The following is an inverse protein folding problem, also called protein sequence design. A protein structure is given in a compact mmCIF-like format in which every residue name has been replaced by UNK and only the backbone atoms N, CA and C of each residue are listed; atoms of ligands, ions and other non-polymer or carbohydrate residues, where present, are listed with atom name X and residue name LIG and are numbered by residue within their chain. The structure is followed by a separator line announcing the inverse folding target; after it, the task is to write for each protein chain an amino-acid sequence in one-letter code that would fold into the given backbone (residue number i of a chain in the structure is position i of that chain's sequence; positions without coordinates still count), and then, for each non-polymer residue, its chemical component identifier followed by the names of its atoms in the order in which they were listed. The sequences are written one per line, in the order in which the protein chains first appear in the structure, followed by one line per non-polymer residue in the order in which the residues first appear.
data_IF_388953358599
#
_entry.id   IF_388953358599
#
_cell.length_a   1.000
_cell.length_b   1.000
_cell.length_c   1.000
_cell.angle_alpha   90.00
_cell.angle_beta   90.00
_cell.angle_gamma   90.00
#
_symmetry.space_group_name_H-M   'P 1'
#
loop_
_entity.id
_entity.type
_entity.pdbx_description
1 polymer ?
#
# COMPACT_ATOMS: atom_id res chain seq x y z
N UNK A 1 -14.29 6.05 24.35
CA UNK A 1 -14.57 7.09 24.17
C UNK A 1 -15.76 7.56 23.91
N UNK A 2 -16.68 7.61 24.34
CA UNK A 2 -18.26 8.32 24.35
C UNK A 2 -18.23 9.02 23.01
N UNK A 3 -19.76 9.21 22.32
CA UNK A 3 -20.23 10.76 22.26
C UNK A 3 -21.81 10.03 21.05
N UNK A 4 -22.96 10.32 22.10
CA UNK A 4 -24.02 10.41 21.65
C UNK A 4 -24.10 11.83 20.22
N UNK A 5 -24.88 11.86 19.40
CA UNK A 5 -24.86 12.49 18.31
C UNK A 5 -26.08 12.57 17.57
N UNK A 6 -27.62 13.02 17.44
CA UNK A 6 -28.63 13.40 16.84
C UNK A 6 -28.66 12.82 15.18
N UNK A 7 -29.88 12.24 15.07
CA UNK A 7 -30.39 12.33 13.64
C UNK A 7 -31.63 13.69 13.91
N UNK A 8 -31.53 14.73 13.20
CA UNK A 8 -31.97 15.69 12.70
C UNK A 8 -33.74 15.41 12.17
N UNK A 9 -34.60 15.06 12.54
CA UNK A 9 -36.10 15.16 11.95
C UNK A 9 -36.10 16.58 11.93
N UNK A 10 -36.19 16.65 10.95
CA UNK A 10 -36.90 17.92 10.38
C UNK A 10 -38.96 18.02 10.70
N UNK A 11 -39.37 19.24 11.70
CA UNK A 11 -40.99 18.86 11.97
C UNK A 11 -41.51 19.65 10.51
N UNK A 12 -42.31 18.92 9.99
CA UNK A 12 -43.53 19.62 9.03
C UNK A 12 -44.08 20.75 9.63
N UNK A 13 -43.70 21.94 9.16
CA UNK A 13 -44.69 23.45 9.90
C UNK A 13 -46.19 22.80 9.40
N UNK A 14 -46.51 23.07 10.22
CA UNK A 14 -47.97 23.04 10.26
C UNK A 14 -48.21 24.38 9.94
N UNK A 15 -48.22 25.18 8.82
CA UNK A 15 -49.04 26.11 8.59
C UNK A 15 -50.20 25.97 7.59
N UNK A 16 -51.35 25.67 8.74
CA UNK A 16 -52.49 25.22 8.30
C UNK A 16 -53.03 26.83 8.55
N UNK A 17 -53.17 27.47 7.26
CA UNK A 17 -53.66 28.50 6.81
C UNK A 17 -55.31 28.49 6.92
N UNK A 18 -55.91 28.58 8.12
CA UNK A 18 -57.18 28.80 8.49
C UNK A 18 -56.97 30.35 8.22
N UNK A 19 -57.42 30.33 6.60
CA UNK A 19 -58.28 31.84 6.35
C UNK A 19 -59.25 32.05 6.44
N UNK A 20 -59.61 33.15 7.81
CA UNK A 20 -60.31 33.62 8.30
C UNK A 20 -61.94 34.20 7.27
N UNK A 21 -61.75 33.83 5.92
CA UNK A 21 -62.61 33.82 4.74
C UNK A 21 -63.73 32.95 4.84
N UNK A 22 -63.05 31.61 5.57
CA UNK A 22 -63.68 30.52 5.81
C UNK A 22 -64.91 30.31 6.50
N UNK A 23 -64.53 30.98 7.59
CA UNK A 23 -65.24 31.59 9.15
C UNK A 23 -66.41 32.42 8.63
N UNK A 24 -66.59 33.15 7.64
CA UNK A 24 -67.94 34.06 7.25
C UNK A 24 -68.68 33.61 6.51
N UNK A 25 -68.37 32.64 5.69
CA UNK A 25 -69.18 32.04 5.13
C UNK A 25 -70.21 30.56 5.92
N UNK A 26 -69.75 30.56 6.90
CA UNK A 26 -70.18 29.02 7.61
C UNK A 26 -71.34 29.56 9.05
N UNK A 27 -71.73 31.15 8.87
CA UNK A 27 -73.11 31.42 9.60
C UNK A 27 -74.00 31.24 8.84
N UNK A 28 -74.84 30.29 8.72
CA UNK A 28 -76.03 30.04 8.49
C UNK A 28 -76.46 30.87 9.24
N UNK A 29 -77.02 31.65 9.38
CA UNK A 29 -78.10 32.38 10.64
C UNK A 29 -79.19 30.85 10.57
N UNK A 30 -79.32 31.18 11.51
CA UNK A 30 -80.36 30.00 12.12
C UNK A 30 -81.81 30.71 11.29
N UNK A 31 -81.64 29.78 10.14
CA UNK A 31 -83.08 29.95 9.27
C UNK A 31 -83.78 29.40 10.03
N UNK A 32 -85.14 30.54 10.45
CA UNK A 32 -86.28 30.42 11.30
C UNK A 32 -86.79 29.42 10.32
N UNK A 33 -87.16 28.10 11.09
CA UNK A 33 -88.07 27.17 10.31
C UNK A 33 -89.10 27.42 10.38
N UNK A 34 -89.72 28.22 8.97
CA UNK A 34 -90.62 27.92 8.06
C UNK A 34 -90.65 26.81 8.62
N UNK A 35 -91.82 26.16 9.12
CA UNK A 35 -92.79 25.03 9.53
C UNK A 35 -93.46 25.21 8.37
N UNK A 36 -93.40 24.42 6.53
CA UNK A 36 -94.17 24.04 5.81
C UNK A 36 -95.39 23.56 6.69
N UNK A 37 -95.85 24.05 6.96
CA UNK A 37 -97.50 23.31 7.34
C UNK A 37 -97.55 22.22 6.01
N UNK A 38 -97.35 20.75 6.41
CA UNK A 38 -97.27 20.13 5.23
C UNK A 38 -98.76 20.30 4.21
N UNK A 39 -98.86 20.60 3.40
CA UNK A 39 -99.37 21.36 2.34
C UNK A 39 -100.19 19.73 2.92
N UNK A 40 -101.73 19.74 2.76
CA UNK A 40 -102.37 18.80 3.02
C UNK A 40 -102.27 17.74 1.66
N UNK A 41 -101.89 16.26 1.43
CA UNK A 41 -101.66 15.80 0.78
C UNK A 41 -102.88 15.61 -0.04
N UNK A 42 -103.35 16.19 -1.59
CA UNK A 42 -104.56 16.15 -2.09
C UNK A 42 -104.51 14.49 -2.21
N UNK A 43 -105.64 13.84 -1.66
CA UNK A 43 -105.84 12.56 -1.35
C UNK A 43 -105.88 11.71 -2.98
N UNK A 44 -104.43 11.85 -3.18
CA UNK A 44 -104.18 11.04 -4.80
C UNK A 44 -105.18 10.14 -5.12
N UNK A 45 -106.00 11.00 -5.95
CA UNK A 45 -106.90 10.14 -6.60
C UNK A 45 -105.62 8.99 -7.84
N UNK A 46 -106.66 7.56 -8.00
CA UNK A 46 -106.21 6.47 -8.51
C UNK A 46 -105.91 7.04 -9.72
N UNK A 47 -106.22 7.79 -10.20
CA UNK A 47 -105.89 8.52 -12.26
C UNK A 47 -103.96 8.95 -11.90
N UNK A 48 -103.85 9.70 -10.89
CA UNK A 48 -103.11 10.29 -10.25
C UNK A 48 -101.53 9.48 -10.20
N UNK A 49 -102.09 8.37 -9.33
CA UNK A 49 -100.95 7.49 -9.52
C UNK A 49 -100.32 6.76 -10.42
N UNK A 50 -101.34 6.19 -11.02
CA UNK A 50 -101.24 5.39 -12.54
C UNK A 50 -100.33 6.55 -13.33
N UNK A 51 -100.80 7.94 -13.88
CA UNK A 51 -100.22 8.82 -14.08
C UNK A 51 -98.62 8.79 -13.66
N UNK A 52 -98.39 9.12 -12.23
CA UNK A 52 -97.05 8.84 -11.66
C UNK A 52 -96.16 7.61 -11.83
N UNK A 53 -96.80 6.67 -11.87
CA UNK A 53 -96.07 5.79 -12.48
C UNK A 53 -95.68 5.20 -13.64
N UNK A 54 -96.26 5.74 -14.66
CA UNK A 54 -95.81 5.52 -16.43
C UNK A 54 -94.76 6.88 -15.99
N UNK A 55 -95.00 8.00 -15.83
CA UNK A 55 -93.88 8.77 -15.63
C UNK A 55 -92.13 8.46 -15.40
N UNK A 56 -92.77 8.03 -14.22
CA UNK A 56 -91.31 6.98 -13.11
C UNK A 56 -91.00 5.80 -14.09
N UNK A 57 -91.90 5.27 -14.42
CA UNK A 57 -91.33 4.13 -15.37
C UNK A 57 -90.85 4.36 -16.66
N UNK A 58 -91.17 5.85 -17.27
CA UNK A 58 -90.12 6.52 -18.80
C UNK A 58 -89.43 7.00 -18.05
N UNK A 59 -89.05 7.89 -16.95
CA UNK A 59 -87.78 8.32 -16.47
C UNK A 59 -86.90 7.41 -16.05
N UNK A 60 -87.45 6.42 -15.50
CA UNK A 60 -86.23 5.23 -15.12
C UNK A 60 -85.26 4.46 -16.38
N UNK A 61 -86.27 4.45 -17.57
CA UNK A 61 -86.19 3.75 -18.37
C UNK A 61 -85.03 4.34 -19.54
N UNK A 62 -85.51 6.32 -19.47
CA UNK A 62 -84.29 6.55 -20.12
C UNK A 62 -83.02 6.92 -18.78
N UNK A 63 -83.13 6.59 -17.60
CA UNK A 63 -81.64 7.05 -17.51
C UNK A 63 -81.08 6.07 -17.71
N UNK A 64 -81.43 4.44 -17.51
CA UNK A 64 -81.03 2.60 -17.64
C UNK A 64 -80.52 3.26 -19.08
N UNK A 65 -80.89 3.79 -20.25
CA UNK A 65 -80.51 3.80 -21.44
C UNK A 65 -79.15 5.16 -21.66
N UNK A 66 -78.97 6.20 -20.34
CA UNK A 66 -78.13 6.87 -20.25
C UNK A 66 -76.84 6.27 -19.36
N UNK A 67 -76.78 5.26 -18.60
CA UNK A 67 -76.29 4.53 -17.95
C UNK A 67 -75.12 3.59 -18.78
N UNK A 68 -76.18 2.82 -19.81
CA UNK A 68 -76.16 1.75 -20.40
C UNK A 68 -74.61 2.72 -21.49
N UNK A 69 -75.52 3.62 -22.18
CA UNK A 69 -74.26 4.39 -23.09
C UNK A 69 -73.25 4.74 -22.22
N UNK A 70 -73.22 5.88 -21.19
CA UNK A 70 -72.36 6.00 -19.96
C UNK A 70 -71.37 4.82 -20.02
N UNK A 71 -71.61 3.41 -20.06
CA UNK A 71 -70.91 2.89 -19.91
C UNK A 71 -70.05 2.24 -21.07
N UNK A 72 -71.13 2.15 -22.37
CA UNK A 72 -70.32 1.70 -23.02
C UNK A 72 -69.34 2.62 -23.70
N UNK A 73 -69.04 4.11 -23.19
CA UNK A 73 -68.18 4.85 -23.50
C UNK A 73 -67.15 5.07 -22.36
N UNK A 74 -67.16 4.66 -21.32
CA UNK A 74 -66.38 4.27 -20.76
C UNK A 74 -65.50 3.32 -20.52
N UNK A 75 -66.20 2.27 -21.10
CA UNK A 75 -65.25 1.15 -21.75
C UNK A 75 -64.74 0.81 -22.45
N UNK A 76 -65.03 2.26 -23.74
CA UNK A 76 -64.62 2.26 -24.84
C UNK A 76 -63.10 3.40 -24.28
N UNK A 77 -63.31 4.20 -23.54
CA UNK A 77 -61.64 5.08 -23.30
C UNK A 77 -61.27 3.88 -22.16
N UNK A 78 -61.47 2.90 -21.86
CA UNK A 78 -60.77 2.09 -21.13
C UNK A 78 -59.77 0.94 -21.56
N UNK A 79 -60.55 1.18 -22.98
CA UNK A 79 -59.87 0.18 -23.80
C UNK A 79 -58.64 0.84 -24.79
N UNK A 80 -59.04 2.21 -24.91
CA UNK A 80 -57.84 3.43 -25.83
C UNK A 80 -56.48 3.14 -24.64
N UNK A 81 -57.32 3.50 -23.11
CA UNK A 81 -56.21 3.55 -22.23
C UNK A 81 -55.04 2.68 -22.03
N UNK A 82 -55.71 1.39 -22.22
CA UNK A 82 -55.26 -0.19 -22.12
C UNK A 82 -54.06 -0.25 -22.83
N UNK A 83 -54.29 0.51 -24.61
CA UNK A 83 -54.07 0.14 -25.79
C UNK A 83 -52.18 1.14 -25.67
N UNK A 84 -52.88 2.23 -25.35
CA UNK A 84 -51.90 3.68 -24.84
C UNK A 84 -50.95 3.15 -23.77
N UNK A 85 -51.20 2.48 -22.92
CA UNK A 85 -50.06 1.87 -21.98
C UNK A 85 -49.44 0.63 -21.82
N UNK A 86 -50.12 -0.09 -23.27
CA UNK A 86 -49.38 -1.38 -23.66
C UNK A 86 -47.76 -0.24 -25.05
N UNK A 87 -48.72 0.67 -25.62
CA UNK A 87 -47.39 0.71 -26.68
C UNK A 87 -45.98 1.38 -26.14
N UNK A 88 -47.11 1.84 -25.09
CA UNK A 88 -45.83 3.23 -23.96
C UNK A 88 -44.75 2.12 -23.52
N UNK A 89 -45.44 0.97 -23.24
CA UNK A 89 -44.78 -0.43 -22.73
C UNK A 89 -43.71 -0.89 -23.02
N UNK A 90 -44.41 -0.72 -24.71
CA UNK A 90 -43.41 -1.77 -25.71
C UNK A 90 -42.03 -0.62 -26.25
N UNK A 91 -42.31 0.54 -26.67
CA UNK A 91 -41.34 1.89 -26.35
C UNK A 91 -40.10 1.73 -25.37
N UNK A 92 -40.58 1.40 -24.12
CA UNK A 92 -39.58 1.37 -23.10
C UNK A 92 -38.90 -0.07 -23.77
N UNK A 93 -39.23 -1.15 -23.44
CA UNK A 93 -39.01 -2.13 -23.87
C UNK A 93 -37.84 -1.79 -25.07
N UNK A 94 -38.04 -1.15 -26.37
CA UNK A 94 -37.43 -1.45 -27.11
C UNK A 94 -35.89 -0.58 -26.90
N UNK A 95 -36.15 0.79 -26.72
CA UNK A 95 -35.26 2.09 -25.73
C UNK A 95 -34.39 1.10 -25.04
N UNK A 96 -34.64 0.25 -24.03
CA UNK A 96 -33.56 -0.43 -23.14
C UNK A 96 -33.10 -1.36 -24.00
N UNK A 97 -33.62 -2.36 -24.64
CA UNK A 97 -33.07 -3.26 -25.48
C UNK A 97 -32.33 -2.86 -26.24
N UNK A 98 -32.50 -1.42 -26.63
CA UNK A 98 -31.20 -0.55 -27.49
C UNK A 98 -29.89 -0.44 -26.77
N UNK A 99 -30.14 -0.34 -25.39
CA UNK A 99 -28.98 0.60 -24.53
C UNK A 99 -28.40 -0.71 -23.99
N UNK A 100 -29.16 -1.87 -23.75
CA UNK A 100 -28.82 -2.84 -22.88
C UNK A 100 -27.55 -3.23 -24.69
N UNK A 101 -27.92 -3.38 -25.79
CA UNK A 101 -26.76 -3.96 -26.68
C UNK A 101 -25.53 -2.82 -27.00
N UNK A 102 -26.07 -1.53 -26.75
CA UNK A 102 -24.96 -0.48 -27.08
C UNK A 102 -23.69 -0.89 -25.19
N UNK A 103 -24.34 -1.24 -24.91
CA UNK A 103 -23.60 -0.90 -23.28
C UNK A 103 -22.91 -2.44 -23.35
N UNK A 104 -23.27 -3.46 -23.89
CA UNK A 104 -22.67 -4.70 -23.98
C UNK A 104 -21.59 -4.17 -25.23
N UNK A 105 -22.06 -4.08 -26.30
CA UNK A 105 -20.53 -3.32 -27.31
C UNK A 105 -19.55 -2.89 -26.50
N UNK A 106 -20.13 -1.51 -25.92
CA UNK A 106 -19.13 -0.48 -25.01
C UNK A 106 -18.11 -1.53 -24.30
N UNK A 107 -18.78 -2.35 -23.38
CA UNK A 107 -18.76 -3.15 -21.94
C UNK A 107 -17.15 -4.25 -22.95
N UNK A 108 -17.81 -4.78 -23.94
CA UNK A 108 -16.80 -5.81 -24.92
C UNK A 108 -15.67 -5.09 -25.49
N UNK A 109 -15.98 -3.58 -26.19
CA UNK A 109 -14.67 -2.73 -26.55
C UNK A 109 -13.88 -2.47 -24.92
N UNK A 110 -14.65 -1.99 -24.23
CA UNK A 110 -13.53 -1.85 -22.97
C UNK A 110 -12.52 -3.07 -22.63
N UNK A 111 -13.53 -4.14 -22.31
CA UNK A 111 -12.29 -5.29 -21.97
C UNK A 111 -11.44 -5.87 -23.19
N UNK A 112 -11.61 -5.93 -24.25
CA UNK A 112 -10.45 -6.24 -25.13
C UNK A 112 -9.64 -5.11 -24.97
N UNK A 113 -9.69 -3.78 -24.71
CA UNK A 113 -9.15 -2.53 -24.47
C UNK A 113 -8.17 -2.95 -23.58
N UNK A 114 -8.81 -3.31 -22.51
CA UNK A 114 -7.68 -4.06 -21.33
C UNK A 114 -7.31 -4.86 -21.38
N UNK A 115 -7.95 -6.31 -22.01
CA UNK A 115 -6.75 -7.19 -21.94
C UNK A 115 -5.08 -6.91 -22.78
N UNK A 116 -5.30 -6.10 -24.19
CA UNK A 116 -4.47 -5.77 -24.73
C UNK A 116 -3.34 -4.99 -24.20
N UNK A 117 -4.03 -3.95 -23.00
CA UNK A 117 -3.28 -3.26 -22.48
C UNK A 117 -2.33 -4.45 -21.22
N UNK A 118 -2.99 -5.31 -20.92
CA UNK A 118 -2.25 -5.97 -20.06
C UNK A 118 -1.41 -6.78 -20.75
N UNK A 119 -1.64 -7.31 -21.84
CA UNK A 119 -0.80 -8.37 -23.01
C UNK A 119 0.43 -7.25 -22.77
N UNK A 120 0.57 -5.68 -23.75
CA UNK A 120 1.45 -4.48 -23.61
C UNK A 120 2.72 -5.09 -22.61
N UNK A 121 1.85 -4.90 -21.00
CA UNK A 121 2.41 -4.62 -19.77
C UNK A 121 2.85 -5.85 -19.02
N UNK A 122 2.76 -7.31 -19.59
CA UNK A 122 3.50 -8.18 -19.21
C UNK A 122 4.40 -8.75 -20.54
N UNK A 123 4.64 -8.47 -21.51
CA UNK A 123 5.15 -8.55 -22.71
C UNK A 123 6.38 -7.58 -22.30
N UNK A 124 6.23 -5.94 -21.74
CA UNK A 124 7.12 -5.62 -21.72
C UNK A 124 8.42 -5.88 -19.84
N UNK A 125 7.31 -6.09 -18.69
CA UNK A 125 7.63 -6.53 -18.00
C UNK A 125 8.31 -7.91 -18.28
N UNK A 126 8.33 -8.61 -19.38
CA UNK A 126 8.95 -10.24 -19.45
C UNK A 126 10.58 -9.73 -20.08
N UNK A 127 10.09 -8.66 -20.98
CA UNK A 127 10.91 -7.50 -21.85
C UNK A 127 12.53 -7.65 -20.51
N UNK A 128 11.61 -6.44 -19.21
CA UNK A 128 12.78 -5.72 -18.43
C UNK A 128 13.77 -7.26 -17.64
N UNK A 129 12.60 -7.76 -17.33
CA UNK A 129 13.36 -9.18 -16.63
C UNK A 129 14.26 -9.77 -17.74
N UNK A 130 14.49 -10.06 -19.00
CA UNK A 130 15.00 -10.81 -19.70
C UNK A 130 17.03 -9.85 -19.35
N UNK A 131 16.49 -8.12 -19.89
CA UNK A 131 17.30 -6.93 -20.19
C UNK A 131 18.19 -7.28 -18.61
N UNK A 132 17.43 -7.68 -17.22
CA UNK A 132 17.75 -7.49 -16.11
C UNK A 132 18.71 -8.62 -16.06
N UNK A 133 18.49 -10.02 -16.56
CA UNK A 133 19.19 -11.30 -16.46
C UNK A 133 20.49 -10.89 -17.40
N UNK A 134 19.77 -10.50 -18.65
CA UNK A 134 21.18 -10.46 -19.42
C UNK A 134 22.50 -9.53 -18.70
N UNK A 135 21.91 -8.41 -18.26
CA UNK A 135 23.13 -7.37 -17.48
C UNK A 135 23.80 -7.95 -15.94
N UNK A 136 23.02 -8.63 -15.51
CA UNK A 136 23.23 -9.44 -14.82
C UNK A 136 24.57 -10.36 -14.82
N UNK A 137 23.99 -11.49 -15.78
CA UNK A 137 24.82 -12.04 -16.49
C UNK A 137 26.50 -11.71 -16.68
N UNK A 138 25.80 -10.35 -17.01
CA UNK A 138 27.12 -9.57 -18.06
C UNK A 138 28.04 -9.05 -16.72
N UNK A 139 27.43 -8.74 -15.59
CA UNK A 139 28.45 -8.17 -14.75
C UNK A 139 28.83 -9.71 -13.90
N UNK A 140 28.23 -10.71 -13.75
CA UNK A 140 28.77 -11.74 -12.99
C UNK A 140 30.17 -12.40 -13.82
N UNK A 141 30.01 -12.38 -14.84
CA UNK A 141 31.09 -12.43 -16.54
C UNK A 141 32.24 -11.84 -16.53
N UNK A 142 32.18 -10.57 -15.94
CA UNK A 142 33.12 -9.44 -15.96
C UNK A 142 33.96 -9.65 -14.48
N UNK A 143 33.32 -9.91 -13.34
CA UNK A 143 33.40 -10.65 -12.22
C UNK A 143 34.14 -11.66 -11.89
N UNK A 144 33.97 -12.79 -12.83
CA UNK A 144 34.15 -14.03 -12.80
C UNK A 144 36.03 -14.25 -13.54
N UNK A 145 36.23 -13.44 -14.55
CA UNK A 145 37.56 -12.78 -15.11
C UNK A 145 38.02 -11.95 -14.57
N UNK A 146 37.71 -11.10 -13.32
CA UNK A 146 38.51 -10.60 -12.75
C UNK A 146 38.91 -11.49 -11.82
N UNK A 147 38.08 -12.32 -11.15
CA UNK A 147 38.65 -13.62 -9.94
C UNK A 147 40.11 -14.14 -10.91
N UNK A 148 39.78 -14.70 -12.01
CA UNK A 148 40.35 -15.64 -12.51
C UNK A 148 42.07 -15.21 -13.05
N UNK A 149 42.00 -13.54 -13.18
CA UNK A 149 42.97 -12.65 -13.36
C UNK A 149 43.71 -11.81 -11.86
N UNK A 150 43.17 -12.51 -10.76
CA UNK A 150 43.66 -12.58 -9.49
C UNK A 150 44.64 -13.60 -9.00
N UNK A 151 45.89 -14.21 -9.55
CA UNK A 151 46.19 -15.44 -9.39
C UNK A 151 47.32 -14.75 -7.87
N UNK A 152 47.05 -15.41 -6.86
CA UNK A 152 48.53 -15.19 -5.60
C UNK A 152 49.77 -15.38 -6.15
N UNK A 153 50.70 -14.38 -6.33
CA UNK A 153 51.68 -14.54 -6.52
C UNK A 153 52.57 -14.78 -5.11
N UNK A 154 53.19 -15.36 -4.70
CA UNK A 154 54.33 -15.68 -3.36
C UNK A 154 54.88 -14.25 -3.53
N UNK A 155 55.11 -13.88 -2.00
CA UNK A 155 55.68 -12.91 -1.77
C UNK A 155 57.45 -13.62 -1.95
N UNK A 156 58.32 -12.89 -2.85
CA UNK A 156 59.78 -13.18 -3.36
C UNK A 156 60.47 -13.39 -2.13
N UNK A 157 60.18 -11.71 -1.12
CA UNK A 157 60.95 -11.60 0.16
C UNK A 157 60.62 -12.97 1.45
N UNK A 158 59.67 -13.54 1.60
CA UNK A 158 59.43 -14.37 2.54
C UNK A 158 59.01 -15.41 1.77
N UNK A 159 59.00 -15.25 0.93
CA UNK A 159 58.75 -16.91 0.60
C UNK A 159 57.38 -17.45 0.63
N UNK A 160 56.09 -17.04 0.68
CA UNK A 160 55.33 -17.62 1.57
C UNK A 160 54.98 -17.79 2.89
N UNK A 161 56.27 -17.51 3.32
CA UNK A 161 56.46 -17.67 5.21
C UNK A 161 55.31 -16.70 6.23
N UNK A 162 55.31 -15.05 5.26
CA UNK A 162 54.43 -14.34 5.59
C UNK A 162 55.32 -13.38 6.72
N UNK A 163 56.54 -14.06 7.37
CA UNK A 163 57.05 -13.62 8.44
C UNK A 163 58.54 -13.05 8.33
N UNK A 164 58.87 -11.83 9.08
CA UNK A 164 60.07 -11.60 8.97
C UNK A 164 61.76 -12.71 8.86
N UNK A 165 62.02 -12.69 7.93
CA UNK A 165 63.53 -13.42 7.58
C UNK A 165 64.47 -13.45 8.40
N UNK A 166 64.98 -12.01 8.74
CA UNK A 166 65.93 -11.42 10.03
C UNK A 166 65.81 -12.14 11.03
N UNK A 167 64.51 -11.68 11.47
CA UNK A 167 63.97 -12.15 13.08
C UNK A 167 63.55 -13.29 13.28
N UNK A 168 62.92 -13.88 12.09
CA UNK A 168 62.06 -14.98 12.15
C UNK A 168 60.26 -14.91 13.29
N UNK A 169 60.42 -13.75 12.99
CA UNK A 169 58.60 -13.51 13.24
C UNK A 169 58.58 -13.06 14.58
N UNK A 170 60.01 -12.77 15.61
CA UNK A 170 60.11 -12.57 17.02
C UNK A 170 59.54 -11.36 16.94
N UNK A 171 60.50 -10.13 15.99
CA UNK A 171 59.98 -8.66 15.91
C UNK A 171 60.95 -8.19 16.82
N UNK A 172 62.26 -9.07 17.54
CA UNK A 172 63.60 -8.31 18.85
C UNK A 172 64.55 -9.55 18.32
N UNK A 173 65.94 -9.39 18.48
CA UNK A 173 66.73 -9.38 18.68
C UNK A 173 68.20 -9.02 19.87
N UNK A 174 68.26 -10.41 20.10
CA UNK A 174 69.06 -10.54 21.56
C UNK A 174 70.46 -9.83 21.10
N UNK A 175 70.93 -8.67 21.89
CA UNK A 175 72.03 -8.26 21.93
C UNK A 175 72.85 -8.28 23.08
N UNK A 176 74.15 -8.60 22.89
CA UNK A 176 74.91 -8.70 23.96
C UNK A 176 76.00 -7.02 24.03
N UNK A 177 75.93 -6.18 24.81
CA UNK A 177 76.24 -5.27 25.49
C UNK A 177 77.54 -5.40 26.44
N UNK A 178 78.95 -5.58 25.84
CA UNK A 178 80.09 -5.88 26.72
C UNK A 178 80.24 -4.59 27.25
N UNK A 179 80.45 -5.15 28.27
CA UNK A 179 81.45 -3.69 29.76
C UNK A 179 82.78 -3.27 29.10
N UNK A 180 82.96 -1.95 29.32
CA UNK A 180 84.51 -1.82 28.91
C UNK A 180 85.27 -2.26 29.84
N UNK A 181 85.30 -2.22 31.20
CA UNK A 181 85.81 -3.10 32.40
C UNK A 181 84.72 -3.98 33.29
N UNK A 182 85.44 -5.24 33.52
CA UNK A 182 84.34 -5.62 34.75
C UNK A 182 84.46 -4.77 35.98
N UNK A 183 83.11 -4.79 36.51
CA UNK A 183 83.00 -4.20 37.51
C UNK A 183 82.82 -2.63 37.99
N UNK A 184 83.08 -1.81 36.84
CA UNK A 184 82.93 -0.81 36.58
C UNK A 184 81.55 -0.04 35.62
N UNK A 185 80.12 -0.58 36.55
CA UNK A 185 78.99 -0.14 35.99
C UNK A 185 79.37 1.92 35.49
N UNK A 186 79.24 1.67 34.36
CA UNK A 186 79.46 3.76 34.01
C UNK A 186 78.01 4.07 34.54
N UNK A 187 77.65 4.99 35.51
CA UNK A 187 77.31 5.31 35.91
C UNK A 187 75.85 5.84 34.89
N UNK A 188 74.56 5.21 34.63
CA UNK A 188 73.97 4.99 33.79
C UNK A 188 73.83 4.65 32.30
N UNK A 189 74.38 3.50 32.30
CA UNK A 189 74.77 2.23 31.05
C UNK A 189 74.31 1.32 31.85
N UNK A 190 72.86 0.46 31.31
CA UNK A 190 73.32 -1.04 31.36
C UNK A 190 73.95 -1.66 30.34
N UNK A 191 74.79 -2.69 31.16
CA UNK A 191 75.49 -3.45 30.14
C UNK A 191 75.02 -5.05 30.29
N UNK A 192 74.90 -6.06 29.45
CA UNK A 192 74.86 -7.00 29.41
C UNK A 192 73.76 -7.55 28.50
N UNK A 193 72.88 -8.73 28.55
CA UNK A 193 72.35 -8.84 27.10
C UNK A 193 70.78 -8.30 27.50
N UNK A 194 70.11 -7.30 25.93
CA UNK A 194 69.60 -6.93 25.89
C UNK A 194 68.35 -7.06 24.63
N UNK A 195 67.40 -7.10 24.62
CA UNK A 195 66.16 -6.68 23.28
C UNK A 195 66.76 -5.46 22.64
N UNK A 196 66.81 -5.76 21.13
CA UNK A 196 66.35 -4.67 20.12
C UNK A 196 65.25 -4.86 19.31
N UNK A 197 65.10 -3.96 18.73
CA UNK A 197 64.02 -4.26 17.51
C UNK A 197 64.45 -4.69 16.42
N UNK A 198 63.84 -5.22 15.81
CA UNK A 198 64.14 -5.74 13.99
C UNK A 198 63.86 -5.14 13.17
N UNK A 199 64.87 -3.75 12.88
CA UNK A 199 64.66 -2.89 11.73
C UNK A 199 63.73 -2.41 10.67
N UNK A 200 63.94 -4.42 10.20
CA UNK A 200 63.64 -4.98 8.84
C UNK A 200 62.09 -4.91 9.32
N UNK A 201 61.38 -5.27 10.47
CA UNK A 201 60.24 -5.83 10.79
C UNK A 201 59.36 -4.36 11.19
N UNK A 202 60.07 -3.12 11.01
CA UNK A 202 58.96 -1.75 11.48
C UNK A 202 59.84 -1.49 13.48
N UNK A 203 60.78 -2.52 13.67
CA UNK A 203 61.78 -2.23 14.93
C UNK A 203 62.10 -1.21 14.46
N UNK A 204 62.94 -0.74 16.13
CA UNK A 204 64.16 0.35 15.96
C UNK A 204 65.19 -0.24 16.79
N UNK A 205 66.36 -0.34 16.45
CA UNK A 205 67.36 -0.29 17.13
C UNK A 205 67.80 1.04 18.18
N UNK A 206 67.50 0.70 19.15
CA UNK A 206 67.89 1.91 19.72
C UNK A 206 68.55 1.93 20.53
N UNK A 207 69.91 1.00 20.34
CA UNK A 207 71.21 0.94 21.41
C UNK A 207 70.82 0.47 22.43
N UNK A 208 71.98 0.73 23.48
CA UNK A 208 71.81 0.32 25.15
C UNK A 208 71.01 1.41 25.49
N UNK A 209 70.43 2.90 25.44
CA UNK A 209 69.96 3.64 25.64
C UNK A 209 68.37 4.23 25.97
N UNK A 210 68.18 3.31 24.73
CA UNK A 210 66.59 3.72 24.09
C UNK A 210 65.55 2.57 24.65
N UNK A 211 64.02 3.41 24.67
CA UNK A 211 63.11 2.53 24.82
C UNK A 211 62.87 1.65 23.77
N UNK A 212 62.71 0.25 24.17
CA UNK A 212 62.63 -0.93 23.43
C UNK A 212 61.26 -0.73 22.30
N UNK A 213 61.29 -0.33 21.43
CA UNK A 213 60.15 -0.27 20.47
C UNK A 213 60.20 -2.07 19.55
N UNK A 214 59.26 -2.81 19.52
CA UNK A 214 59.55 -4.24 19.25
C UNK A 214 58.54 -3.98 17.73
N UNK A 215 59.63 -4.88 16.83
CA UNK A 215 58.85 -4.82 15.61
C UNK A 215 57.75 -5.80 15.27
N UNK A 216 57.04 -5.08 14.25
CA UNK A 216 55.93 -6.67 13.79
C UNK A 216 55.99 -7.85 13.86
N UNK A 217 57.36 -8.21 13.48
CA UNK A 217 57.60 -10.03 13.26
C UNK A 217 57.16 -10.20 11.62
N UNK A 218 56.02 -9.20 11.12
CA UNK A 218 55.71 -9.72 9.87
C UNK A 218 56.74 -9.19 8.56
N UNK A 219 56.62 -10.08 7.55
CA UNK A 219 57.45 -9.32 6.21
C UNK A 219 57.18 -8.03 6.00
N UNK A 220 57.73 -7.39 5.67
CA UNK A 220 57.51 -5.39 5.31
C UNK A 220 56.80 -5.74 4.19
N UNK A 221 57.18 -6.36 3.04
CA UNK A 221 56.55 -6.57 1.80
C UNK A 221 55.24 -6.93 1.82
N UNK A 222 55.25 -8.01 1.80
CA UNK A 222 53.79 -8.43 1.83
C UNK A 222 52.44 -8.42 3.42
N UNK A 223 53.68 -7.55 4.38
CA UNK A 223 52.43 -7.57 6.03
C UNK A 223 51.65 -8.69 6.23
N UNK A 224 52.67 -9.32 6.43
CA UNK A 224 52.33 -11.06 6.77
C UNK A 224 51.55 -11.67 6.21
N UNK A 225 51.00 -11.60 4.94
CA UNK A 225 50.25 -12.46 4.11
C UNK A 225 50.57 -13.48 3.35
N UNK A 226 51.87 -13.68 3.04
CA UNK A 226 52.87 -14.30 2.17
C UNK A 226 53.02 -14.27 0.97
N UNK A 227 51.49 -13.43 0.23
CA UNK A 227 51.02 -13.50 -0.96
C UNK A 227 50.83 -12.04 -0.87
N UNK A 228 51.29 -12.05 -2.53
CA UNK A 228 51.17 -10.87 -3.30
C UNK A 228 49.59 -11.36 -4.78
N UNK A 229 48.75 -10.47 -5.16
CA UNK A 229 47.90 -10.03 -5.99
C UNK A 229 48.23 -9.35 -7.18
N UNK A 230 49.15 -9.97 -8.49
CA UNK A 230 49.70 -9.38 -9.01
C UNK A 230 48.68 -8.48 -9.88
N UNK A 231 47.64 -8.42 -9.87
CA UNK A 231 46.77 -7.34 -10.00
C UNK A 231 46.34 -6.58 -9.45
N UNK A 232 45.96 -5.23 -9.82
CA UNK A 232 45.20 -3.86 -8.95
C UNK A 232 44.13 -4.51 -7.83
N UNK A 233 44.92 -5.17 -6.49
CA UNK A 233 44.76 -5.62 -5.84
C UNK A 233 44.36 -4.46 -4.39
N UNK A 234 43.50 -3.80 -4.49
CA UNK A 234 43.31 -2.58 -2.95
C UNK A 234 43.28 -4.38 -1.95
N UNK A 235 44.14 -4.73 -2.17
CA UNK A 235 44.23 -5.45 -0.59
C UNK A 235 44.12 -4.07 0.20
N UNK A 236 43.08 -4.28 0.93
CA UNK A 236 42.71 -3.19 1.95
C UNK A 236 44.12 -3.29 2.70
N UNK A 237 45.22 -2.90 3.22
CA UNK A 237 46.02 -3.23 3.84
C UNK A 237 45.30 -2.12 4.88
N UNK A 238 45.09 -3.15 6.26
CA UNK A 238 44.42 -2.46 7.43
C UNK A 238 45.11 -1.62 7.79
N UNK A 239 44.51 -0.17 7.64
CA UNK A 239 45.05 0.71 8.17
C UNK A 239 45.58 0.64 9.72
N UNK A 240 46.73 1.42 10.19
CA UNK A 240 46.97 1.16 11.49
C UNK A 240 46.22 1.74 12.50
N UNK A 241 44.71 2.61 11.85
CA UNK A 241 43.66 2.42 13.12
C UNK A 241 42.89 1.11 13.57
N UNK A 242 42.62 0.69 12.26
CA UNK A 242 42.23 -0.97 11.94
C UNK A 242 42.67 -1.74 12.92
N UNK A 243 43.99 -1.94 12.90
CA UNK A 243 44.53 -2.77 13.68
C UNK A 243 44.73 -2.86 14.86
N UNK A 244 44.84 -1.29 15.19
CA UNK A 244 44.50 -1.06 16.97
C UNK A 244 43.48 -1.70 16.92
N UNK A 245 42.09 -0.65 16.61
CA UNK A 245 40.67 -1.21 17.28
C UNK A 245 40.36 -2.67 17.64
N UNK A 246 41.27 -3.81 16.30
CA UNK A 246 41.17 -5.25 16.44
C UNK A 246 41.62 -5.82 17.74
N UNK A 247 43.19 -4.92 17.96
CA UNK A 247 43.68 -5.61 19.42
C UNK A 247 42.99 -4.87 20.21
N UNK A 248 42.32 -3.60 20.62
CA UNK A 248 41.28 -3.48 21.99
C UNK A 248 40.09 -4.38 21.85
N UNK A 249 39.78 -4.83 20.65
CA UNK A 249 38.18 -5.56 20.62
C UNK A 249 38.40 -6.85 21.48
N UNK A 250 39.42 -7.14 21.53
CA UNK A 250 39.54 -8.86 21.71
C UNK A 250 39.82 -9.09 23.22
N UNK A 251 39.34 -8.03 23.84
CA UNK A 251 38.94 -8.43 25.75
C UNK A 251 37.32 -8.09 25.92
N UNK A 252 36.66 -8.88 25.28
CA UNK A 252 35.62 -9.02 26.09
C UNK A 252 34.65 -10.32 26.76
N UNK A 253 35.73 -10.36 27.60
CA UNK A 253 34.34 -11.47 28.22
C UNK A 253 33.62 -12.48 28.02
N UNK A 254 33.87 -13.49 27.76
CA UNK A 254 33.18 -14.49 27.74
C UNK A 254 32.18 -15.39 28.74
N UNK A 255 31.44 -14.21 28.97
CA UNK A 255 30.30 -14.76 30.16
C UNK A 255 29.00 -14.66 29.56
N UNK A 256 28.31 -15.99 29.20
CA UNK A 256 27.46 -16.62 29.27
C UNK A 256 25.82 -16.00 28.37
N UNK A 257 25.06 -17.25 28.12
CA UNK A 257 24.15 -17.07 27.23
C UNK A 257 23.48 -17.55 26.83
N UNK A 258 23.66 -19.14 25.88
CA UNK A 258 22.35 -20.04 26.04
C UNK A 258 21.54 -19.25 24.83
N UNK A 259 21.59 -20.25 24.15
CA UNK A 259 19.66 -20.81 23.86
C UNK A 259 18.42 -19.75 22.85
N UNK A 260 18.10 -20.41 21.84
CA UNK A 260 16.88 -19.72 21.43
C UNK A 260 16.55 -19.63 19.92
N UNK A 261 16.85 -20.26 19.43
CA UNK A 261 15.19 -21.16 18.36
C UNK A 261 14.48 -20.09 17.56
N UNK A 262 14.89 -21.08 16.45
CA UNK A 262 13.68 -20.78 15.55
C UNK A 262 12.62 -19.84 15.61
N UNK A 263 11.69 -19.26 14.19
CA UNK A 263 10.87 -18.47 13.74
C UNK A 263 11.10 -17.52 13.53
N UNK A 264 10.45 -16.62 12.02
CA UNK A 264 10.01 -17.19 11.11
C UNK A 264 9.64 -15.85 10.44
N UNK A 265 9.72 -16.16 8.56
CA UNK A 265 9.58 -14.92 8.32
C UNK A 265 8.45 -14.29 8.05
N UNK A 266 7.80 -12.99 8.42
CA UNK A 266 6.96 -12.39 8.21
C UNK A 266 6.11 -12.03 7.20
N UNK A 267 5.36 -12.57 6.28
CA UNK A 267 5.17 -12.59 5.15
C UNK A 267 4.75 -10.76 4.98
N UNK A 268 4.93 -10.22 3.42
CA UNK A 268 4.31 -8.50 3.70
C UNK A 268 3.11 -8.43 3.19
N UNK A 269 2.86 -7.14 3.77
CA UNK A 269 1.31 -6.98 3.42
C UNK A 269 0.82 -6.65 2.14
N UNK A 270 -0.66 -7.25 1.97
CA UNK A 270 -0.79 -6.67 0.38
C UNK A 270 -0.78 -5.37 0.33
N UNK A 271 -1.27 -4.81 -1.05
CA UNK A 271 -1.16 -3.14 -0.93
C UNK A 271 -3.19 -2.87 -1.17
N UNK A 272 -3.44 -2.38 -0.28
CA UNK A 272 -4.62 -1.43 -0.46
C UNK A 272 -4.82 -0.55 -1.38
N UNK A 273 -5.54 -0.95 -2.57
CA UNK A 273 -6.17 -0.14 -3.68
C UNK A 273 -6.25 1.45 -3.07
N UNK A 274 -6.38 2.23 -4.22
CA UNK A 274 -6.30 3.41 -3.75
C UNK A 274 -7.95 3.87 -4.31
N UNK A 275 -8.64 3.98 -3.91
CA UNK A 275 -10.43 5.00 -4.01
C UNK A 275 -9.79 6.13 -4.08
N UNK A 276 -9.90 6.58 -5.46
CA UNK A 276 -9.88 7.62 -6.30
C UNK A 276 -11.50 8.09 -6.12
N UNK A 277 -11.13 10.03 -5.60
CA UNK A 277 -11.82 11.10 -5.35
C UNK A 277 -13.47 10.85 -6.32
N UNK A 278 -14.71 11.60 -5.45
CA UNK A 278 -15.09 12.60 -5.81
C UNK A 278 -15.01 14.01 -4.81
N UNK A 279 -14.70 15.33 -5.33
CA UNK A 279 -15.20 15.99 -6.34
C UNK A 279 -17.28 16.47 -6.12
N UNK A 280 -16.99 17.54 -5.67
CA UNK A 280 -18.04 18.46 -5.74
C UNK A 280 -17.68 19.97 -4.89
N UNK A 281 -17.59 20.92 -6.52
CA UNK A 281 -18.11 21.57 -6.88
C UNK A 281 -18.80 22.31 -5.89
#
# INVERSE_FOLDING_TARGET
RDALGARTRSVPALTVAYGLRDLSMGKKLLAMEYVKVPEQMPLETLKDRSRRWIVQERTERFWQLEEDERGLAAAALKRQRKREEKERLQRRHEIDARNERTLREMVAKWKAEQAERQRQEDERAEELRQAHEREEKRIDSLHAAEVEKRIPVDCATCTKSGVCQECGGQGLFDATFLAPRPGHGAKGLEFGSKYRGCENCHGLNQGIRGALIQGDGRCPTCAGAGKFCTGWCHVKIPTRQAIRLAAEGGRRSSTGGSRGSMLSPTSPKSPVSPTRARGRG
#
